data_IF_198254935592
#
_entry.id   IF_198254935592
#
_cell.length_a   1.000
_cell.length_b   1.000
_cell.length_c   1.000
_cell.angle_alpha   90.00
_cell.angle_beta   90.00
_cell.angle_gamma   90.00
#
_symmetry.space_group_name_H-M   'P 1'
#
loop_
_entity.id
_entity.type
_entity.pdbx_description
1 polymer ?
#
# COMPACT_ATOMS: atom_id res chain seq x y z
N UNK A 1 14.95 -6.50 20.79
CA UNK A 1 14.53 -7.94 20.02
C UNK A 1 13.77 -8.66 20.44
N UNK A 2 12.45 -8.40 19.70
CA UNK A 2 11.51 -8.49 19.50
C UNK A 2 11.35 -10.58 19.83
N UNK A 3 10.86 -10.82 20.35
CA UNK A 3 10.01 -12.34 20.57
C UNK A 3 8.79 -12.28 20.01
N UNK A 4 7.93 -13.35 19.63
CA UNK A 4 6.79 -13.89 18.71
C UNK A 4 6.70 -15.06 19.39
N UNK A 5 5.34 -15.31 20.05
CA UNK A 5 4.89 -16.63 20.66
C UNK A 5 3.72 -17.11 19.08
N UNK A 6 3.33 -18.00 18.39
CA UNK A 6 1.89 -18.66 18.23
C UNK A 6 1.46 -19.85 18.74
N UNK A 7 0.44 -19.84 19.30
CA UNK A 7 -0.14 -20.87 19.82
C UNK A 7 -1.25 -21.06 19.40
N UNK A 8 -1.39 -22.58 18.90
CA UNK A 8 -2.63 -23.11 18.64
C UNK A 8 -3.72 -23.26 19.29
N UNK A 9 -4.57 -23.08 19.54
CA UNK A 9 -6.08 -23.51 20.26
C UNK A 9 -6.91 -24.09 19.86
N UNK A 10 -6.76 -25.43 20.00
CA UNK A 10 -7.92 -25.95 19.36
C UNK A 10 -9.46 -26.13 20.62
N UNK A 11 -9.67 -25.33 21.60
CA UNK A 11 -10.57 -24.97 22.44
C UNK A 11 -11.38 -23.87 22.48
N UNK A 12 -12.07 -23.66 23.60
CA UNK A 12 -12.63 -22.30 23.46
C UNK A 12 -11.40 -21.56 24.57
N UNK A 13 -11.49 -19.90 23.67
CA UNK A 13 -10.81 -19.12 24.00
C UNK A 13 -10.77 -18.68 25.42
N UNK A 14 -10.51 -18.28 26.35
CA UNK A 14 -10.82 -17.84 27.86
C UNK A 14 -9.82 -16.81 27.98
N UNK A 15 -10.59 -16.09 28.83
CA UNK A 15 -9.97 -14.93 29.76
C UNK A 15 -8.49 -15.32 30.50
N UNK A 16 -8.13 -16.13 31.25
CA UNK A 16 -7.55 -17.43 32.07
C UNK A 16 -6.25 -17.09 31.41
N UNK A 17 -6.59 -17.35 29.71
CA UNK A 17 -5.29 -17.64 28.59
C UNK A 17 -4.82 -16.83 28.51
N UNK A 18 -5.50 -15.34 28.39
CA UNK A 18 -4.89 -14.16 28.01
C UNK A 18 -3.92 -13.53 29.35
N UNK A 19 -4.45 -13.78 30.15
CA UNK A 19 -3.72 -13.27 32.08
C UNK A 19 -2.66 -13.52 32.17
N UNK A 20 -3.08 -15.68 31.94
CA UNK A 20 -1.83 -15.72 31.87
C UNK A 20 -0.43 -15.51 30.54
N UNK A 21 -0.97 -15.34 30.09
CA UNK A 21 -0.11 -14.92 29.01
C UNK A 21 0.77 -13.53 28.74
N UNK A 22 -0.32 -12.85 29.62
CA UNK A 22 0.30 -11.30 30.26
C UNK A 22 1.04 -11.27 31.41
N UNK A 23 1.14 -12.24 32.18
CA UNK A 23 1.42 -12.38 33.38
C UNK A 23 2.47 -13.06 32.79
N UNK A 24 2.96 -13.85 31.56
CA UNK A 24 4.37 -13.75 31.42
C UNK A 24 4.95 -13.28 30.31
N UNK A 25 4.57 -11.63 30.52
CA UNK A 25 5.01 -10.39 29.89
C UNK A 25 5.09 -10.39 28.23
N UNK A 26 3.62 -10.97 27.29
CA UNK A 26 3.39 -11.37 25.95
C UNK A 26 2.13 -10.15 25.86
N UNK A 27 1.99 -9.59 25.08
CA UNK A 27 1.44 -8.68 24.52
C UNK A 27 0.31 -9.52 23.27
N UNK A 28 -0.60 -8.81 23.29
CA UNK A 28 -1.94 -9.61 22.04
C UNK A 28 -1.24 -9.26 21.09
N UNK A 29 -0.68 -9.54 19.68
CA UNK A 29 -0.08 -8.80 18.57
C UNK A 29 -1.00 -9.02 17.54
N UNK A 30 -1.82 -9.92 17.52
CA UNK A 30 -3.03 -9.94 16.63
C UNK A 30 -4.31 -11.26 17.22
N UNK A 31 -5.17 -11.42 16.70
CA UNK A 31 -6.18 -12.18 16.59
C UNK A 31 -6.61 -12.36 15.61
N UNK A 32 -7.44 -13.25 14.90
CA UNK A 32 -7.84 -14.06 13.53
C UNK A 32 -9.39 -14.95 14.35
N UNK A 33 -10.48 -14.45 13.44
CA UNK A 33 -11.89 -14.85 13.77
C UNK A 33 -11.73 -15.34 12.57
N UNK A 34 -12.46 -16.88 12.52
CA UNK A 34 -12.69 -17.53 11.16
C UNK A 34 -14.52 -18.15 11.42
N UNK A 35 -14.66 -17.80 10.62
CA UNK A 35 -16.47 -18.88 10.60
C UNK A 35 -16.61 -19.39 9.44
N UNK A 36 -17.35 -20.65 9.49
CA UNK A 36 -18.02 -21.04 7.95
C UNK A 36 -18.95 -20.58 7.51
N UNK A 37 -19.40 -19.96 6.45
CA UNK A 37 -20.41 -19.21 6.09
C UNK A 37 -20.60 -20.55 4.82
N UNK A 38 -22.18 -20.26 4.89
CA UNK A 38 -22.45 -21.92 3.62
C UNK A 38 -22.74 -20.79 2.04
N UNK A 39 -22.38 -21.25 1.57
CA UNK A 39 -21.88 -20.49 -0.37
C UNK A 39 -23.68 -19.74 -0.67
N UNK A 40 -23.53 -19.02 -0.38
CA UNK A 40 -24.64 -17.91 -1.15
C UNK A 40 -24.44 -16.40 -0.65
N UNK A 41 -23.25 -16.28 -1.35
CA UNK A 41 -22.87 -14.94 -1.68
C UNK A 41 -21.49 -14.86 -1.69
N UNK A 42 -20.90 -14.16 -3.29
CA UNK A 42 -19.51 -14.22 -2.98
C UNK A 42 -18.79 -13.35 -2.38
N UNK A 43 -18.44 -13.83 -1.41
CA UNK A 43 -17.57 -13.01 -0.37
C UNK A 43 -16.67 -11.66 -0.63
N UNK A 44 -17.59 -10.77 -1.34
CA UNK A 44 -15.86 -9.90 -1.06
C UNK A 44 -15.34 -9.55 -0.19
N UNK A 45 -14.38 -10.45 -0.18
CA UNK A 45 -13.24 -9.74 0.84
C UNK A 45 -14.05 -8.94 2.01
N UNK A 46 -14.06 -9.59 3.00
CA UNK A 46 -14.40 -8.10 4.19
C UNK A 46 -13.15 -7.15 3.96
N UNK A 47 -13.12 -6.13 3.14
CA UNK A 47 -12.30 -5.07 3.10
C UNK A 47 -12.40 -4.27 4.09
N UNK A 48 -11.79 -5.03 5.35
CA UNK A 48 -11.64 -3.93 6.02
C UNK A 48 -11.04 -2.56 5.65
N UNK A 49 -12.11 -1.82 5.73
CA UNK A 49 -11.82 -0.31 4.91
C UNK A 49 -10.49 0.50 5.43
N UNK A 50 -9.70 -0.20 5.54
CA UNK A 50 -8.22 0.51 5.52
C UNK A 50 -7.80 1.49 4.61
N UNK A 51 -9.23 1.82 3.36
CA UNK A 51 -8.53 2.73 2.44
C UNK A 51 -8.51 3.76 2.80
N UNK A 52 -8.76 4.67 3.95
CA UNK A 52 -8.38 6.41 4.32
C UNK A 52 -7.18 6.30 5.30
N UNK A 53 -6.11 5.17 5.60
CA UNK A 53 -5.16 5.26 6.17
C UNK A 53 -3.68 5.06 5.37
N UNK A 54 -3.90 4.28 4.06
CA UNK A 54 -2.80 3.92 3.94
C UNK A 54 -2.38 4.43 2.86
N UNK A 55 -0.86 5.21 2.79
CA UNK A 55 0.12 5.96 2.12
C UNK A 55 -0.18 5.49 0.76
N UNK A 56 -0.24 6.31 -0.07
CA UNK A 56 -0.07 6.04 -1.74
C UNK A 56 1.12 5.55 -2.14
N UNK A 57 1.20 4.46 -2.89
CA UNK A 57 2.55 3.51 -2.85
C UNK A 57 2.80 2.39 -2.20
N UNK A 58 1.86 2.21 -1.15
CA UNK A 58 2.00 1.43 -0.13
C UNK A 58 0.66 0.62 0.51
N UNK A 59 1.17 -0.94 0.72
CA UNK A 59 -0.37 -1.66 0.61
C UNK A 59 -0.05 -2.81 1.64
N UNK A 60 -1.02 -3.01 1.84
CA UNK A 60 -0.65 -4.54 3.07
C UNK A 60 0.16 -5.47 3.05
N UNK A 61 1.23 -5.96 3.78
CA UNK A 61 1.72 -7.51 3.04
C UNK A 61 0.61 -8.74 3.23
N UNK A 62 0.58 -9.66 2.55
CA UNK A 62 -0.24 -10.74 2.63
C UNK A 62 -0.04 -11.33 3.65
N UNK A 63 0.84 -11.11 5.11
CA UNK A 63 0.34 -10.94 6.54
C UNK A 63 -0.42 -10.05 7.05
N UNK A 64 -0.87 -9.34 6.51
CA UNK A 64 -2.22 -8.31 7.21
C UNK A 64 -1.09 -7.72 8.43
N UNK A 65 -0.03 -7.64 8.38
CA UNK A 65 0.41 -6.99 9.81
C UNK A 65 2.21 -5.83 9.53
N UNK A 66 2.14 -5.57 8.23
CA UNK A 66 3.39 -4.94 7.75
C UNK A 66 2.55 -4.34 6.48
N UNK A 67 3.52 -2.98 6.06
CA UNK A 67 3.48 -2.23 5.34
C UNK A 67 4.72 -2.54 4.31
N UNK A 68 3.77 -3.14 2.50
CA UNK A 68 4.79 -3.43 1.78
C UNK A 68 4.96 -2.19 0.42
N UNK A 69 5.35 -2.39 -0.28
CA UNK A 69 5.26 -1.19 -1.65
C UNK A 69 4.43 -1.71 -2.54
N UNK A 70 3.35 -0.80 -2.82
CA UNK A 70 2.33 -1.58 -4.04
C UNK A 70 3.38 -0.97 -5.23
N UNK A 71 3.63 -1.95 -5.78
CA UNK A 71 4.63 -2.24 -7.11
C UNK A 71 3.61 -0.74 -8.46
N UNK A 72 2.91 -1.35 -8.43
CA UNK A 72 1.81 -0.67 -8.80
C UNK A 72 1.79 1.18 -9.12
N UNK A 73 1.50 1.78 -7.52
CA UNK A 73 1.14 2.87 -6.98
C UNK A 73 2.74 3.32 -7.27
N UNK A 74 3.90 2.85 -6.94
CA UNK A 74 4.93 2.75 -6.64
C UNK A 74 5.65 3.65 -8.49
N UNK A 75 5.13 2.76 -9.66
CA UNK A 75 5.47 2.99 -10.38
C UNK A 75 4.65 4.62 -10.55
N UNK A 76 3.26 4.40 -10.29
CA UNK A 76 3.02 5.98 -10.98
C UNK A 76 3.43 7.11 -10.06
N UNK A 77 3.88 7.18 -9.11
CA UNK A 77 4.84 7.68 -8.12
C UNK A 77 6.03 8.15 -8.60
N UNK A 78 6.75 7.29 -9.73
CA UNK A 78 7.69 7.29 -10.30
C UNK A 78 7.61 8.34 -11.62
N UNK A 79 6.55 7.63 -12.32
CA UNK A 79 6.19 8.33 -13.38
C UNK A 79 5.62 10.20 -13.64
N UNK A 80 4.96 10.38 -11.87
CA UNK A 80 4.63 11.74 -11.71
C UNK A 80 5.67 12.38 -11.30
N UNK A 81 6.64 11.94 -10.92
CA UNK A 81 8.21 12.55 -10.82
C UNK A 81 9.06 13.10 -11.38
N UNK A 82 8.84 12.04 -12.49
CA UNK A 82 9.94 12.01 -14.08
C UNK A 82 9.28 13.24 -14.34
N UNK A 83 7.41 13.42 -14.74
CA UNK A 83 6.79 14.15 -15.50
C UNK A 83 6.86 15.86 -14.93
N UNK A 84 7.13 15.70 -13.47
CA UNK A 84 7.05 16.93 -12.56
C UNK A 84 8.89 17.27 -12.93
N UNK A 85 10.04 17.15 -13.24
CA UNK A 85 11.08 17.28 -13.67
C UNK A 85 11.33 17.44 -14.78
N UNK A 86 10.40 16.87 -15.61
CA UNK A 86 10.16 17.57 -17.19
C UNK A 86 9.27 18.99 -17.16
N UNK A 87 9.27 19.76 -15.93
CA UNK A 87 8.41 20.86 -15.84
C UNK A 87 6.81 20.52 -16.20
N UNK A 88 6.37 19.26 -16.65
CA UNK A 88 5.12 19.41 -17.19
C UNK A 88 3.83 19.88 -16.08
N UNK A 89 3.04 20.34 -16.62
CA UNK A 89 1.73 20.62 -15.73
C UNK A 89 0.79 19.51 -15.17
N UNK A 90 0.76 19.77 -13.72
CA UNK A 90 -0.23 18.97 -13.32
C UNK A 90 -1.69 17.98 -14.45
N UNK A 91 -1.90 19.24 -14.78
CA UNK A 91 -3.13 18.91 -16.06
C UNK A 91 -2.76 17.88 -17.16
N UNK A 92 -1.64 18.37 -17.55
CA UNK A 92 -1.09 17.25 -18.42
C UNK A 92 -0.55 16.04 -17.85
N UNK A 93 0.18 15.62 -16.69
CA UNK A 93 0.44 14.66 -16.21
C UNK A 93 -0.80 13.86 -16.14
N UNK A 94 -1.91 14.11 -15.66
CA UNK A 94 -2.95 13.51 -15.55
C UNK A 94 -3.54 12.93 -17.03
N UNK A 95 -3.19 13.91 -17.83
CA UNK A 95 -3.78 12.83 -19.37
C UNK A 95 -2.91 11.96 -19.69
N UNK A 96 -1.51 12.28 -19.37
CA UNK A 96 -0.50 11.04 -20.22
C UNK A 96 -0.49 9.74 -19.38
N UNK A 97 -1.17 9.95 -17.82
CA UNK A 97 -1.17 8.79 -16.83
C UNK A 97 -2.31 8.17 -17.56
N UNK A 98 -3.67 8.41 -17.82
CA UNK A 98 -4.60 7.91 -18.05
C UNK A 98 -4.64 7.76 -19.75
N UNK A 99 -3.63 7.91 -20.43
CA UNK A 99 -3.64 7.51 -22.03
C UNK A 99 -2.58 6.44 -22.04
N UNK A 100 -1.81 6.66 -20.86
CA UNK A 100 -1.12 5.05 -20.71
C UNK A 100 -1.54 3.57 -20.20
N UNK A 101 -2.74 4.51 -19.26
CA UNK A 101 -3.87 3.21 -19.04
C UNK A 101 -3.78 2.98 -17.53
N UNK A 102 -2.94 3.85 -17.22
CA UNK A 102 -2.80 3.87 -15.55
C UNK A 102 -4.22 4.41 -14.75
N UNK A 103 -4.95 3.92 -13.53
CA UNK A 103 -5.84 4.20 -12.67
C UNK A 103 -5.59 4.33 -11.50
N UNK A 104 -6.54 5.19 -10.89
CA UNK A 104 -6.21 5.47 -9.10
C UNK A 104 -6.41 4.31 -8.00
N UNK A 105 -5.98 4.16 -7.20
CA UNK A 105 -6.30 2.90 -6.34
C UNK A 105 -7.61 2.61 -6.21
N UNK A 106 -8.62 4.10 -6.48
CA UNK A 106 -10.20 3.68 -7.01
C UNK A 106 -10.57 3.17 -7.82
N UNK A 107 -9.43 2.83 -9.23
CA UNK A 107 -9.69 2.44 -10.62
C UNK A 107 -10.72 3.26 -11.22
N UNK A 108 -10.34 4.58 -10.81
CA UNK A 108 -10.67 5.94 -11.32
C UNK A 108 -9.68 6.70 -12.37
N UNK A 109 -10.47 7.11 -13.16
CA UNK A 109 -9.42 7.78 -14.42
C UNK A 109 -8.45 9.29 -13.24
N UNK A 110 -7.51 9.54 -13.67
CA UNK A 110 -6.51 10.93 -12.74
C UNK A 110 -7.07 11.80 -13.54
N UNK A 111 -7.16 12.83 -12.48
CA UNK A 111 -8.01 13.94 -12.72
C UNK A 111 -6.54 15.29 -11.91
N UNK A 112 -6.79 16.59 -12.43
CA UNK A 112 -5.36 17.21 -12.10
C UNK A 112 -5.75 17.01 -10.47
N UNK A 113 -7.06 17.03 -10.29
CA UNK A 113 -6.70 17.03 -8.37
C UNK A 113 -6.40 15.68 -7.77
N UNK A 114 -6.93 14.87 -8.08
CA UNK A 114 -6.09 13.30 -7.76
C UNK A 114 -4.48 13.31 -7.80
N UNK A 115 -3.39 13.96 -8.66
CA UNK A 115 -2.49 13.96 -8.44
C UNK A 115 -1.83 15.26 -8.24
N UNK A 116 -1.90 16.39 -7.58
CA UNK A 116 -1.97 17.02 -6.27
C UNK A 116 -2.27 17.05 -5.44
N UNK A 117 -3.19 15.87 -5.09
CA UNK A 117 -3.34 15.37 -3.61
C UNK A 117 -1.83 14.56 -3.37
N UNK A 118 -1.47 13.94 -4.74
CA UNK A 118 -0.30 13.25 -4.03
C UNK A 118 0.99 14.18 -3.81
N UNK A 119 1.16 15.13 -3.93
CA UNK A 119 2.00 16.43 -4.22
C UNK A 119 3.34 15.84 -2.54
N UNK A 120 2.05 16.08 -1.27
CA UNK A 120 2.36 16.03 -0.18
C UNK A 120 3.53 14.52 0.05
N UNK A 121 2.62 13.14 -0.54
CA UNK A 121 3.38 12.15 -0.29
C UNK A 121 4.80 12.23 -1.44
N UNK A 122 4.87 12.83 -2.66
CA UNK A 122 6.03 13.02 -3.33
C UNK A 122 6.62 13.47 -2.92
N UNK A 123 6.29 14.22 -1.32
CA UNK A 123 7.36 14.63 -0.97
C UNK A 123 8.30 14.35 0.37
N UNK A 124 7.28 13.57 0.96
CA UNK A 124 7.73 12.40 1.63
C UNK A 124 8.61 11.51 1.10
N UNK A 125 8.07 10.71 0.01
CA UNK A 125 8.62 9.35 -0.33
C UNK A 125 9.72 9.62 -1.26
N UNK A 126 9.90 10.68 -1.92
CA UNK A 126 11.07 11.53 -3.14
C UNK A 126 12.11 11.10 -2.88
N UNK A 127 12.82 11.98 -1.62
CA UNK A 127 14.14 10.95 -1.64
C UNK A 127 14.51 9.71 -1.60
N UNK A 128 13.60 8.68 -1.16
CA UNK A 128 13.73 7.32 -0.92
C UNK A 128 13.22 6.54 -2.87
N UNK A 129 12.16 7.34 -3.41
CA UNK A 129 12.01 7.19 -4.74
C UNK A 129 13.17 7.53 -5.80
N UNK A 130 13.91 8.35 -6.00
CA UNK A 130 14.57 9.02 -6.42
C UNK A 130 15.93 8.04 -6.30
N UNK A 131 16.39 7.87 -5.27
CA UNK A 131 17.59 6.42 -4.82
C UNK A 131 17.85 5.24 -5.50
N UNK A 132 16.37 5.00 -5.65
CA UNK A 132 16.16 4.03 -6.02
C UNK A 132 16.61 3.07 -7.97
N UNK A 133 16.81 1.96 -7.68
CA UNK A 133 17.32 1.45 -9.22
C UNK A 133 15.80 1.38 -10.11
N UNK A 134 14.60 1.94 -9.65
CA UNK A 134 13.69 1.80 -10.44
C UNK A 134 13.73 3.49 -10.93
N UNK A 135 13.93 4.37 -10.75
CA UNK A 135 14.37 5.91 -10.94
C UNK A 135 15.32 5.71 -12.03
N UNK A 136 16.47 5.32 -11.42
CA UNK A 136 17.73 5.49 -12.32
C UNK A 136 17.01 4.15 -13.76
N UNK A 137 16.39 3.14 -14.10
CA UNK A 137 15.72 3.18 -15.24
C UNK A 137 14.79 3.86 -15.94
N UNK A 138 13.97 4.88 -15.30
CA UNK A 138 13.31 5.72 -16.01
C UNK A 138 13.82 6.92 -16.39
N UNK A 139 15.00 6.98 -15.65
CA UNK A 139 16.29 8.07 -16.67
C UNK A 139 16.31 7.41 -17.80
N UNK A 140 17.16 6.03 -17.69
CA UNK A 140 17.82 5.67 -18.37
C UNK A 140 17.16 5.42 -19.53
N UNK A 141 15.90 5.14 -19.26
CA UNK A 141 14.57 4.92 -21.06
C UNK A 141 14.70 6.04 -21.20
N UNK A 142 14.81 7.44 -20.57
CA UNK A 142 14.58 8.80 -20.76
C UNK A 142 16.03 9.31 -21.66
N UNK A 143 17.12 8.83 -21.27
CA UNK A 143 18.34 9.29 -21.92
C UNK A 143 18.71 8.10 -23.38
N UNK A 144 18.05 7.32 -23.76
CA UNK A 144 17.61 6.67 -25.09
C UNK A 144 16.69 7.26 -26.21
N UNK A 145 15.86 7.81 -25.95
CA UNK A 145 15.20 8.45 -26.55
C UNK A 145 15.22 9.83 -27.26
N UNK A 146 15.96 10.42 -26.66
CA UNK A 146 16.72 11.64 -27.08
C UNK A 146 17.98 11.67 -27.91
#
# INVERSE_FOLDING_TARGET
>A
MMQRSRDLISGQLTLDYFMRKAAEGWTVAAVEWVREVEDSVPAEPISISFTEDLPYGMQLSGDGLHLEANPLERTVLLLILDKIVQEKRITQIATELNEAGFRTRHATPWTPSSVFELLPRLIEAGPALLKSSEWQEVRGHRSRVH
#
